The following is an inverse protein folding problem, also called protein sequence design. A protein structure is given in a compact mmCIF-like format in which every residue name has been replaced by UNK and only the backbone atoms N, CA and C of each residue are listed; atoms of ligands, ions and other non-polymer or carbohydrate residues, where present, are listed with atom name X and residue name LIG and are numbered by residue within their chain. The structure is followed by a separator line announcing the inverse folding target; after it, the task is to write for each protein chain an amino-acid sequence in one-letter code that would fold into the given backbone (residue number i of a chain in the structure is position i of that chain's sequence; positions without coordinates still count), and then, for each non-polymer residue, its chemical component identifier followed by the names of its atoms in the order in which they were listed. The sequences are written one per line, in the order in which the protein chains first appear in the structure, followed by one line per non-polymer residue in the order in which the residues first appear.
data_IF_602506280208
#
_entry.id   IF_602506280208
#
_cell.length_a   1.000
_cell.length_b   1.000
_cell.length_c   1.000
_cell.angle_alpha   90.00
_cell.angle_beta   90.00
_cell.angle_gamma   90.00
#
_symmetry.space_group_name_H-M   'P 1'
#
loop_
_entity.id
_entity.type
_entity.pdbx_description
1 polymer ?
#
# COMPACT_ATOMS: atom_id res chain seq x y z
N UNK A 1 17.64 7.94 -19.84
CA UNK A 1 17.42 8.21 -18.33
C UNK A 1 16.09 7.87 -18.30
N UNK A 2 15.72 6.60 -17.04
CA UNK A 2 14.68 6.27 -16.29
C UNK A 2 14.71 7.25 -15.76
N UNK A 3 13.19 7.80 -15.65
CA UNK A 3 11.89 8.90 -15.05
C UNK A 3 11.70 7.60 -13.68
N UNK A 4 12.06 7.55 -12.67
CA UNK A 4 11.86 7.31 -11.46
C UNK A 4 10.32 7.76 -10.95
N UNK A 5 9.41 7.05 -10.98
CA UNK A 5 8.21 7.40 -10.72
C UNK A 5 8.22 8.16 -9.01
N UNK A 6 7.56 9.45 -8.81
CA UNK A 6 7.57 9.68 -7.64
C UNK A 6 6.66 9.18 -6.89
N UNK A 7 6.15 7.96 -5.70
CA UNK A 7 5.48 7.51 -5.04
C UNK A 7 5.00 7.90 -4.23
N UNK A 8 3.50 8.19 -3.19
CA UNK A 8 3.32 9.02 -2.31
C UNK A 8 2.97 7.94 -1.31
N UNK A 9 3.14 6.68 -1.71
CA UNK A 9 3.32 5.32 -0.63
C UNK A 9 4.48 4.75 -0.46
N UNK A 10 4.89 3.96 0.66
CA UNK A 10 6.22 3.49 0.86
C UNK A 10 5.36 2.08 1.80
N UNK A 11 5.93 1.33 1.94
CA UNK A 11 6.39 0.13 1.98
C UNK A 11 6.34 0.03 3.48
N UNK A 12 4.89 -0.72 4.68
CA UNK A 12 4.55 -0.44 6.10
C UNK A 12 4.14 0.94 6.22
N UNK A 13 3.43 1.62 5.30
CA UNK A 13 2.24 2.42 5.27
C UNK A 13 0.70 1.47 5.97
N UNK A 14 0.10 2.46 6.99
CA UNK A 14 -1.64 1.39 6.58
C UNK A 14 -2.29 2.52 5.66
N UNK A 15 -3.42 1.80 4.88
CA UNK A 15 -3.52 2.25 3.79
C UNK A 15 -5.21 2.20 3.69
N UNK A 16 -5.88 2.82 3.00
CA UNK A 16 -7.12 2.18 2.47
C UNK A 16 -7.84 2.11 1.36
N UNK A 17 -8.11 1.19 0.72
CA UNK A 17 -8.62 0.82 -0.29
C UNK A 17 -10.17 1.96 -0.75
N UNK A 18 -9.76 3.02 -1.77
CA UNK A 18 -11.03 3.55 -2.00
C UNK A 18 -11.65 3.47 -2.89
N UNK A 19 -11.24 2.53 -4.12
CA UNK A 19 -11.96 1.72 -5.24
C UNK A 19 -11.39 0.80 -5.73
N UNK A 20 -12.42 0.27 -6.30
CA UNK A 20 -11.81 -1.62 -6.32
C UNK A 20 -13.35 -2.72 -6.23
N UNK A 21 -12.61 -3.69 -6.38
CA UNK A 21 -13.33 -4.87 -5.51
C UNK A 21 -13.30 -4.54 -3.98
N UNK A 22 -12.18 -4.44 -3.40
CA UNK A 22 -11.68 -4.65 -1.76
C UNK A 22 -12.20 -3.16 -1.46
N UNK A 23 -13.06 -2.14 -2.17
CA UNK A 23 -12.95 -1.21 -1.22
C UNK A 23 -14.20 -0.82 0.00
N UNK A 24 -12.82 0.27 1.09
CA UNK A 24 -13.30 0.26 2.37
C UNK A 24 -12.09 -0.98 3.40
N UNK A 25 -11.33 -1.77 2.40
CA UNK A 25 -10.64 -2.52 3.55
C UNK A 25 -9.56 -1.75 3.64
N UNK A 26 -8.52 -1.52 4.74
CA UNK A 26 -7.65 -1.61 5.53
C UNK A 26 -6.37 -2.59 5.37
N UNK A 27 -5.30 -1.88 5.25
CA UNK A 27 -3.83 -2.81 5.26
C UNK A 27 -2.96 -2.47 5.35
N UNK A 28 -1.91 -2.91 5.67
CA UNK A 28 -0.59 -2.56 5.27
C UNK A 28 0.06 -2.60 4.24
N UNK A 29 0.62 -2.00 3.91
CA UNK A 29 1.47 -2.26 2.46
C UNK A 29 2.70 -3.38 2.73
N UNK A 30 2.60 -4.30 2.29
CA UNK A 30 3.89 -5.66 1.97
C UNK A 30 4.74 -5.21 1.21
N UNK A 31 4.58 -4.99 0.18
CA UNK A 31 5.46 -4.28 -1.00
C UNK A 31 4.77 -2.98 -2.31
N UNK A 32 5.94 -2.16 -2.63
CA UNK A 32 5.65 -1.22 -3.73
C UNK A 32 6.40 -1.63 -4.61
N UNK A 33 5.37 -1.62 -5.76
CA UNK A 33 6.22 -2.10 -7.44
C UNK A 33 6.50 -1.07 -8.17
N UNK A 34 7.22 -0.43 -7.73
CA UNK A 34 7.58 1.05 -8.13
C UNK A 34 6.95 0.65 -9.74
N UNK A 35 8.51 0.01 -10.52
CA UNK A 35 7.85 0.32 -12.19
C UNK A 35 6.52 0.01 -12.71
N UNK A 36 5.88 -0.64 -11.76
CA UNK A 36 4.14 -1.11 -12.15
C UNK A 36 3.44 -0.29 -11.43
N UNK A 37 3.66 0.95 -11.12
CA UNK A 37 2.19 1.93 -10.09
C UNK A 37 1.95 0.96 -9.16
N UNK A 38 2.11 -0.18 -8.77
CA UNK A 38 1.44 -1.02 -7.99
C UNK A 38 2.12 -1.45 -6.59
N UNK A 39 1.20 -1.87 -5.52
CA UNK A 39 1.35 -2.18 -4.23
C UNK A 39 0.56 -3.14 -3.37
N UNK A 40 1.36 -4.14 -2.92
CA UNK A 40 0.77 -5.10 -2.47
C UNK A 40 0.04 -4.75 -0.96
N UNK A 41 -0.91 -4.74 -0.67
CA UNK A 41 -1.95 -4.50 0.55
C UNK A 41 -2.39 -6.02 1.59
N UNK A 42 -1.52 -6.06 2.74
CA UNK A 42 -2.23 -6.90 3.30
C UNK A 42 -3.84 -7.11 3.63
N UNK A 43 -4.06 -8.41 3.52
CA UNK A 43 -6.02 -8.58 3.60
C UNK A 43 -6.45 -7.99 2.24
N UNK A 44 -6.07 -7.24 1.18
CA UNK A 44 -6.73 -6.73 0.24
C UNK A 44 -6.45 -7.09 -0.88
N UNK A 45 -7.71 -7.56 -2.01
CA UNK A 45 -7.39 -8.42 -3.25
C UNK A 45 -6.81 -9.23 -3.01
N UNK A 46 -7.75 -10.13 -2.53
CA UNK A 46 -7.34 -11.57 -2.68
C UNK A 46 -7.55 -12.37 -3.19
N UNK A 47 -6.68 -13.01 -4.58
CA UNK A 47 -6.97 -13.69 -5.61
C UNK A 47 -6.43 -15.30 -5.28
N UNK A 48 -7.65 -16.47 -6.19
CA UNK A 48 -7.50 -17.60 -6.03
C UNK A 48 -6.81 -18.12 -7.00
N UNK A 49 -5.27 -18.74 -6.71
CA UNK A 49 -4.31 -19.00 -7.81
C UNK A 49 -4.19 -20.86 -7.74
N UNK A 50 -4.38 -21.24 -9.03
CA UNK A 50 -4.45 -22.87 -8.98
C UNK A 50 -2.77 -22.94 -9.09
N UNK A 51 -2.06 -23.60 -8.30
CA UNK A 51 -0.89 -23.88 -8.40
C UNK A 51 -0.76 -25.41 -8.69
N UNK A 52 0.42 -25.89 -9.48
CA UNK A 52 0.54 -27.27 -9.30
C UNK A 52 1.42 -27.74 -8.40
N UNK A 53 1.17 -29.24 -8.11
CA UNK A 53 2.09 -29.63 -6.78
C UNK A 53 3.45 -29.67 -6.87
N UNK A 54 4.18 -28.87 -6.11
CA UNK A 54 6.04 -28.50 -5.67
C UNK A 54 6.48 -28.48 -4.63
N UNK A 55 8.03 -29.25 -4.50
CA UNK A 55 8.46 -29.07 -3.10
C UNK A 55 8.28 -28.35 -2.14
N UNK A 56 7.54 -27.40 -2.20
CA UNK A 56 7.04 -26.37 -1.00
C UNK A 56 5.62 -26.26 -0.63
N UNK A 57 4.61 -26.96 -1.93
CA UNK A 57 3.00 -27.51 -1.73
C UNK A 57 3.14 -28.84 -2.60
N UNK A 58 3.12 -30.34 -1.65
CA UNK A 58 3.57 -31.17 -2.05
C UNK A 58 1.78 -31.77 -3.08
N UNK A 59 0.85 -31.45 -2.39
CA UNK A 59 -0.78 -31.44 -2.51
C UNK A 59 -0.71 -30.91 -3.78
N UNK A 60 -0.26 -29.76 -4.14
CA UNK A 60 -0.80 -28.81 -4.74
C UNK A 60 -2.65 -28.35 -4.32
N UNK A 61 -3.12 -27.21 -5.36
CA UNK A 61 -4.36 -26.95 -4.97
C UNK A 61 -4.26 -25.37 -5.23
N UNK A 62 -5.32 -25.07 -4.58
CA UNK A 62 -5.78 -23.29 -4.63
C UNK A 62 -5.51 -22.61 -3.54
N UNK A 63 -4.08 -21.75 -3.97
CA UNK A 63 -3.71 -20.68 -3.12
C UNK A 63 -3.96 -19.63 -3.00
N UNK A 64 -4.93 -19.39 -1.87
CA UNK A 64 -5.00 -17.44 -1.77
C UNK A 64 -3.85 -16.54 -1.59
N UNK A 65 -3.66 -15.97 -2.71
CA UNK A 65 -2.50 -14.52 -2.50
C UNK A 65 -3.09 -13.48 -2.79
N UNK A 66 -2.24 -12.65 -2.04
CA UNK A 66 -2.92 -10.92 -1.96
C UNK A 66 -2.11 -10.58 -3.69
N UNK A 67 -2.86 -10.08 -4.41
CA UNK A 67 -3.10 -9.40 -5.57
C UNK A 67 -2.82 -7.78 -5.05
N UNK A 68 -1.67 -7.42 -6.58
CA UNK A 68 -1.09 -5.52 -6.52
C UNK A 68 -2.57 -4.76 -6.94
N UNK A 69 -2.66 -3.90 -6.06
CA UNK A 69 -3.62 -3.23 -6.45
C UNK A 69 -2.86 -1.81 -6.73
N UNK A 70 -3.28 -1.21 -7.78
CA UNK A 70 -3.19 0.50 -8.51
C UNK A 70 -3.18 1.36 -7.14
N UNK A 71 -1.72 1.80 -7.21
CA UNK A 71 -1.49 3.22 -6.06
C UNK A 71 -2.69 4.42 -5.99
N UNK A 72 -3.31 5.06 -7.18
CA UNK A 72 -4.34 5.53 -7.11
C UNK A 72 -5.64 5.64 -6.36
N UNK A 73 -5.64 3.98 -6.45
CA UNK A 73 -7.32 3.13 -5.46
C UNK A 73 -6.12 3.34 -4.03
N UNK A 74 -5.35 3.30 -3.33
CA UNK A 74 -4.71 3.72 -2.44
C UNK A 74 -4.74 4.83 -1.50
N UNK A 75 -5.55 4.96 0.08
CA UNK A 75 -5.48 6.71 0.22
C UNK A 75 -4.88 5.94 1.83
N UNK A 76 -3.76 7.15 1.83
CA UNK A 76 -3.26 6.47 3.79
C UNK A 76 -4.33 6.73 4.48
N UNK A 77 -4.15 6.08 5.48
CA UNK A 77 -4.86 6.18 6.69
C UNK A 77 -4.16 7.14 7.68
N UNK A 78 -4.51 8.52 8.16
CA UNK A 78 -4.38 8.81 9.32
C UNK A 78 -3.73 8.08 10.68
N UNK A 79 -2.36 7.73 11.51
CA UNK A 79 -2.14 7.17 12.60
C UNK A 79 -3.03 8.09 13.60
N UNK A 80 -3.52 8.82 13.47
CA UNK A 80 -4.53 9.47 14.52
C UNK A 80 -6.17 9.59 14.39
N UNK A 81 -6.22 9.74 13.55
CA UNK A 81 -7.96 10.16 13.16
C UNK A 81 -8.61 9.22 12.77
N UNK A 82 -7.19 7.80 12.02
CA UNK A 82 -8.15 6.51 11.12
C UNK A 82 -8.64 6.89 9.74
N UNK A 83 -8.85 8.04 9.34
CA UNK A 83 -9.32 8.83 8.36
C UNK A 83 -8.44 8.90 7.48
N UNK A 84 -8.94 8.65 5.78
CA UNK A 84 -8.10 8.81 4.84
C UNK A 84 -7.20 10.46 4.42
N UNK A 85 -6.06 10.08 4.30
CA UNK A 85 -5.39 11.48 4.55
C UNK A 85 -4.92 11.50 2.98
N UNK A 86 -4.62 13.16 2.07
CA UNK A 86 -3.56 13.67 1.17
C UNK A 86 -2.15 13.59 2.05
N UNK A 87 -1.43 12.65 1.76
CA UNK A 87 0.49 13.36 2.08
C UNK A 87 0.55 14.77 2.03
N UNK A 88 1.46 15.95 2.47
CA UNK A 88 1.98 17.04 2.44
C UNK A 88 3.19 16.79 2.76
N UNK A 89 4.10 18.16 2.51
CA UNK A 89 5.42 17.73 3.14
C UNK A 89 5.86 18.46 4.09
N UNK A 90 6.77 19.07 5.29
CA UNK A 90 6.92 19.83 5.72
C UNK A 90 8.69 19.64 6.27
N UNK A 91 9.09 20.83 6.21
CA UNK A 91 10.32 20.43 7.21
C UNK A 91 10.03 20.65 8.34
N UNK A 92 11.26 19.40 9.07
CA UNK A 92 11.04 19.30 10.17
C UNK A 92 12.23 20.43 11.17
N UNK A 93 12.41 20.65 12.19
CA UNK A 93 13.33 21.52 13.16
C UNK A 93 14.54 20.76 12.71
N UNK A 94 14.73 19.41 12.34
CA UNK A 94 16.14 19.55 11.62
C UNK A 94 16.56 19.89 10.31
N UNK A 95 15.57 20.34 9.60
CA UNK A 95 15.88 20.46 8.33
C UNK A 95 15.62 19.72 7.34
N UNK A 96 15.20 18.32 7.47
CA UNK A 96 14.49 17.38 7.03
C UNK A 96 13.18 17.46 6.71
N UNK A 97 12.84 17.12 4.81
CA UNK A 97 11.88 17.29 4.58
C UNK A 97 10.80 16.01 4.91
N UNK A 98 9.69 16.15 5.68
CA UNK A 98 9.10 14.83 6.05
C UNK A 98 7.57 14.92 5.83
N UNK A 99 7.24 13.64 5.69
CA UNK A 99 5.41 13.34 5.26
C UNK A 99 4.43 14.11 6.50
N UNK A 100 3.46 14.19 5.78
CA UNK A 100 2.33 15.30 6.82
C UNK A 100 1.18 14.63 5.69
N UNK A 101 0.40 14.39 6.90
CA UNK A 101 -1.30 13.75 6.90
C UNK A 101 -1.98 15.51 6.95
N UNK A 102 -2.64 15.91 5.18
CA UNK A 102 -2.86 17.24 5.44
C UNK A 102 -4.29 17.57 6.66
N UNK A 103 -5.05 16.08 6.93
CA UNK A 103 -5.99 16.55 7.66
C UNK A 103 -5.52 16.92 9.66
N UNK A 104 -4.41 15.86 9.89
CA UNK A 104 -3.86 16.39 11.16
C UNK A 104 -2.54 17.11 11.30
N UNK A 105 -2.67 17.38 10.34
CA UNK A 105 -0.43 17.70 10.59
C UNK A 105 0.14 16.70 11.08
N UNK A 106 -0.23 15.31 11.28
CA UNK A 106 1.03 14.57 11.82
C UNK A 106 2.06 14.10 11.29
N UNK A 107 2.91 13.42 11.79
CA UNK A 107 4.10 12.51 10.82
C UNK A 107 3.95 11.47 10.30
N UNK A 108 3.94 11.06 9.24
CA UNK A 108 3.49 10.14 8.37
C UNK A 108 4.86 9.26 8.19
N UNK A 109 5.22 8.37 9.13
CA UNK A 109 6.56 7.36 9.31
C UNK A 109 6.34 6.59 8.45
#
# INVERSE_FOLDING_TARGET
MEKKVKLKIRKGDLVKVIAGDSKGSQGKVVEVLVDKNRAIVEGANMVSKHTKPNAANPNGGIVKQEAAIHISNLALVDPKTGETTRVGRKLNDAGKLVRVAKKSGEEIK
#
